data_IF_728696077234
#
_entry.id   IF_728696077234
#
_cell.length_a   1.000
_cell.length_b   1.000
_cell.length_c   1.000
_cell.angle_alpha   90.00
_cell.angle_beta   90.00
_cell.angle_gamma   90.00
#
_symmetry.space_group_name_H-M   'P 1'
#
loop_
_entity.id
_entity.type
_entity.pdbx_description
1 polymer ?
#
# COMPACT_ATOMS: atom_id res chain seq x y z
N UNK A 1 -4.21 16.57 -9.14
CA UNK A 1 -4.00 16.72 -7.65
C UNK A 1 -5.36 17.21 -7.57
N UNK A 2 -5.58 18.91 -7.47
CA UNK A 2 -6.87 18.82 -6.93
C UNK A 2 -8.34 17.90 -6.84
N UNK A 3 -8.53 17.86 -8.40
CA UNK A 3 -9.64 16.64 -8.84
C UNK A 3 -9.83 16.15 -7.54
N UNK A 4 -8.74 14.83 -7.67
CA UNK A 4 -8.60 14.05 -6.30
C UNK A 4 -9.09 13.93 -4.93
N UNK A 5 -8.14 15.12 -4.26
CA UNK A 5 -8.66 16.37 -3.37
C UNK A 5 -10.02 16.37 -2.79
N UNK A 6 -10.55 17.04 -4.21
CA UNK A 6 -12.06 17.10 -4.31
C UNK A 6 -12.91 15.87 -3.92
N UNK A 7 -12.37 15.00 -4.93
CA UNK A 7 -13.54 13.57 -4.62
C UNK A 7 -13.31 12.82 -3.34
N UNK A 8 -12.39 12.82 -3.16
CA UNK A 8 -11.98 11.46 -1.92
C UNK A 8 -12.64 12.75 -0.52
N UNK A 9 -12.55 14.15 -0.46
CA UNK A 9 -13.06 14.70 0.47
C UNK A 9 -14.60 14.96 0.31
N UNK A 10 -15.58 14.55 -1.03
CA UNK A 10 -16.85 14.29 -0.96
C UNK A 10 -17.47 13.25 -0.61
N UNK A 11 -17.02 12.32 -0.07
CA UNK A 11 -17.30 10.58 0.16
C UNK A 11 -17.52 10.77 1.20
N UNK A 12 -19.00 10.14 1.11
CA UNK A 12 -20.13 9.95 2.70
C UNK A 12 -19.98 8.69 3.17
N UNK A 13 -18.70 8.59 4.03
CA UNK A 13 -18.07 7.55 4.54
C UNK A 13 -19.31 6.68 5.48
N UNK A 14 -20.40 7.00 5.98
CA UNK A 14 -21.73 6.36 6.35
C UNK A 14 -22.32 5.52 5.62
N UNK A 15 -22.04 5.91 3.58
CA UNK A 15 -22.89 5.24 2.59
C UNK A 15 -21.94 4.29 2.32
N UNK A 16 -20.88 4.77 1.87
CA UNK A 16 -19.22 4.39 1.05
C UNK A 16 -18.44 3.53 2.27
N UNK A 17 -18.64 3.56 2.97
CA UNK A 17 -17.37 2.97 4.07
C UNK A 17 -16.12 2.47 3.52
N UNK A 18 -16.24 1.61 2.51
CA UNK A 18 -14.13 1.70 2.03
C UNK A 18 -14.29 2.52 0.69
N UNK A 19 -12.63 3.18 0.75
CA UNK A 19 -12.23 4.08 0.37
C UNK A 19 -11.16 3.86 -0.19
N UNK A 20 -11.26 3.26 -2.21
CA UNK A 20 -9.81 2.45 -2.16
C UNK A 20 -9.27 3.72 -2.98
N UNK A 21 -8.22 3.18 -3.56
CA UNK A 21 -7.34 4.36 -4.43
C UNK A 21 -6.28 3.52 -5.10
N UNK A 22 -6.86 3.24 -6.99
CA UNK A 22 -5.73 2.98 -7.40
C UNK A 22 -4.83 3.53 -8.34
N UNK A 23 -3.83 3.36 -8.48
CA UNK A 23 -2.93 3.56 -9.70
C UNK A 23 -2.14 2.66 -10.63
N UNK A 24 -1.33 3.21 -11.77
CA UNK A 24 -0.62 2.44 -11.87
C UNK A 24 1.05 1.90 -11.68
N UNK A 25 1.96 3.16 -11.27
CA UNK A 25 3.02 3.25 -10.88
C UNK A 25 3.07 3.17 -8.98
N UNK A 26 3.73 2.05 -8.54
CA UNK A 26 3.31 1.57 -6.92
C UNK A 26 4.14 3.19 -6.35
N UNK A 27 3.59 3.58 -5.13
CA UNK A 27 4.59 4.33 -4.01
C UNK A 27 5.60 3.28 -3.20
N UNK A 28 4.98 2.12 -3.11
CA UNK A 28 5.78 1.13 -2.26
C UNK A 28 5.97 -0.37 -2.84
N UNK A 29 7.20 -0.94 -3.44
CA UNK A 29 7.50 -2.29 -3.60
C UNK A 29 8.45 -2.74 -3.84
N UNK A 30 8.88 -3.81 -3.18
CA UNK A 30 9.92 -4.38 -3.15
C UNK A 30 11.33 -4.43 -4.46
N UNK A 31 10.44 -4.34 -5.36
CA UNK A 31 11.07 -4.47 -6.94
C UNK A 31 12.28 -2.90 -7.11
N UNK A 32 13.50 -3.76 -7.33
CA UNK A 32 14.67 -2.65 -7.27
C UNK A 32 14.66 -2.19 -9.08
N UNK A 33 13.93 -2.10 -9.72
CA UNK A 33 13.68 -1.81 -11.14
C UNK A 33 14.48 -0.63 -11.33
N UNK A 34 14.93 -0.06 -12.09
CA UNK A 34 14.46 1.55 -12.45
C UNK A 34 13.67 1.70 -13.27
N UNK A 35 12.38 2.70 -12.18
CA UNK A 35 11.19 3.11 -12.13
C UNK A 35 10.15 2.20 -11.89
N UNK A 36 10.48 1.58 -10.99
CA UNK A 36 9.60 0.70 -10.08
C UNK A 36 8.74 1.29 -9.14
N UNK A 37 9.28 2.69 -8.62
CA UNK A 37 8.56 3.26 -7.66
C UNK A 37 8.09 4.67 -8.26
N UNK A 38 7.46 5.62 -7.82
CA UNK A 38 7.07 7.14 -8.42
C UNK A 38 7.34 8.22 -7.24
N UNK A 39 8.39 8.69 -7.02
CA UNK A 39 8.44 9.46 -5.80
C UNK A 39 8.08 10.28 -5.34
N UNK A 40 8.15 11.46 -6.68
CA UNK A 40 7.51 12.82 -6.81
C UNK A 40 5.80 12.30 -6.21
N UNK A 41 5.21 11.61 -7.48
CA UNK A 41 3.71 10.94 -6.70
C UNK A 41 3.57 10.55 -5.72
N UNK A 42 4.74 9.59 -4.66
CA UNK A 42 4.35 9.33 -3.74
C UNK A 42 4.21 10.51 -2.38
N UNK A 43 5.45 11.55 -3.21
CA UNK A 43 5.26 12.74 -2.06
C UNK A 43 4.32 13.36 -1.73
N UNK A 44 3.39 14.00 -2.95
CA UNK A 44 2.31 14.55 -3.12
C UNK A 44 0.79 13.83 -3.55
N UNK A 45 0.75 12.75 -3.41
CA UNK A 45 -0.48 11.80 -2.79
C UNK A 45 -0.33 11.26 -1.97
N UNK A 46 0.66 10.81 -1.21
CA UNK A 46 0.53 9.95 -0.29
C UNK A 46 0.19 10.67 1.26
N UNK A 47 0.54 11.67 1.52
CA UNK A 47 -0.78 13.09 2.35
C UNK A 47 -1.68 12.28 2.36
N UNK A 48 -2.23 12.89 1.07
CA UNK A 48 -3.81 12.92 1.00
C UNK A 48 -4.81 11.81 1.31
N UNK A 49 -4.19 10.63 0.65
CA UNK A 49 -4.69 9.07 1.42
C UNK A 49 -4.88 9.24 2.68
N UNK A 50 -3.70 9.45 3.59
CA UNK A 50 -4.16 9.13 4.35
C UNK A 50 -4.74 10.61 5.37
N UNK A 51 -5.14 11.39 4.75
CA UNK A 51 -5.91 12.55 5.20
C UNK A 51 -7.55 11.95 4.65
N UNK A 52 -7.66 11.67 4.10
CA UNK A 52 -8.76 11.01 3.58
C UNK A 52 -9.18 9.32 4.29
N UNK A 53 -7.92 8.93 4.93
CA UNK A 53 -8.58 7.87 5.54
C UNK A 53 -8.72 6.22 4.53
N UNK A 54 -7.99 6.90 3.12
CA UNK A 54 -7.94 5.64 2.50
C UNK A 54 -8.04 4.16 3.11
N UNK A 55 -8.66 2.87 2.89
CA UNK A 55 -8.34 1.58 3.43
C UNK A 55 -7.57 0.82 2.77
N UNK A 56 -7.42 1.06 1.25
CA UNK A 56 -6.18 -0.39 0.07
C UNK A 56 -6.21 0.72 -0.80
N UNK A 57 -4.95 0.75 -1.23
CA UNK A 57 -4.41 1.48 -2.51
C UNK A 57 -3.82 0.49 -3.18
N UNK A 58 -4.27 0.31 -4.41
CA UNK A 58 -3.62 -1.21 -5.46
C UNK A 58 -3.10 -0.53 -6.66
N UNK A 59 -1.82 -0.91 -7.09
CA UNK A 59 -1.32 -0.77 -8.34
C UNK A 59 -0.63 -2.05 -8.95
N UNK A 60 -0.25 -1.25 -10.09
CA UNK A 60 0.36 -2.52 -11.28
C UNK A 60 1.85 -2.12 -11.15
N UNK A 61 1.71 -1.97 -12.71
CA UNK A 61 3.54 -2.03 -13.19
C UNK A 61 4.54 -2.61 -12.79
N UNK A 62 4.69 -3.04 -10.99
CA UNK A 62 5.64 -4.05 -11.22
C UNK A 62 4.48 -5.61 -11.32
N UNK A 63 5.63 -6.88 -12.45
CA UNK A 63 4.66 -7.53 -12.58
C UNK A 63 4.99 -9.05 -11.60
N UNK A 64 4.49 -8.20 -10.13
CA UNK A 64 4.57 -9.56 -9.14
C UNK A 64 3.48 -8.80 -7.94
N UNK A 65 3.21 -9.82 -7.19
CA UNK A 65 2.24 -9.78 -5.90
C UNK A 65 3.35 -9.50 -4.28
N UNK A 66 3.11 -8.18 -4.05
CA UNK A 66 2.88 -7.80 -2.93
C UNK A 66 1.82 -6.89 -1.80
N UNK A 67 1.59 -7.33 -0.64
CA UNK A 67 1.23 -6.22 0.04
C UNK A 67 1.95 -5.76 1.56
N UNK A 68 1.40 -4.20 1.90
CA UNK A 68 2.41 -3.77 2.99
C UNK A 68 1.60 -4.20 4.12
N UNK A 69 2.53 -3.34 5.39
CA UNK A 69 1.50 -3.08 6.44
C UNK A 69 0.71 -1.86 6.36
N UNK A 70 0.05 -1.00 7.06
CA UNK A 70 -0.22 -0.35 7.05
C UNK A 70 0.91 1.51 7.24
N UNK A 71 1.28 1.92 6.32
CA UNK A 71 2.24 2.10 6.01
C UNK A 71 2.41 3.50 5.89
N UNK A 72 3.42 4.51 6.35
CA UNK A 72 3.29 5.84 6.23
C UNK A 72 5.09 6.44 6.01
N UNK A 73 5.01 6.89 5.12
CA UNK A 73 6.17 7.49 4.95
C UNK A 73 7.44 6.57 5.12
N UNK A 74 7.57 5.17 4.72
CA UNK A 74 8.10 4.24 4.64
C UNK A 74 8.16 3.91 6.35
N UNK A 75 7.49 3.98 6.81
CA UNK A 75 7.01 3.46 8.18
C UNK A 75 5.99 2.67 8.25
N UNK A 76 6.11 1.18 9.15
CA UNK A 76 4.77 0.40 9.18
C UNK A 76 4.26 1.28 10.54
N UNK A 77 3.24 1.65 10.33
CA UNK A 77 2.56 2.23 11.67
C UNK A 77 1.50 0.67 12.19
N UNK A 78 1.14 0.07 11.57
CA UNK A 78 0.28 -1.11 12.02
C UNK A 78 0.58 -2.75 11.45
N UNK A 79 0.65 -3.64 12.12
CA UNK A 79 0.89 -4.88 11.40
C UNK A 79 -1.00 -5.70 11.50
N UNK A 80 -0.89 -6.12 10.42
CA UNK A 80 -2.37 -7.48 10.41
C UNK A 80 -2.38 -7.98 11.74
N UNK A 81 -3.58 -8.00 12.18
CA UNK A 81 -3.62 -9.20 13.26
C UNK A 81 -3.67 -10.57 12.72
N UNK A 82 -3.34 -11.62 12.84
CA UNK A 82 -3.44 -12.78 12.08
C UNK A 82 -4.74 -13.88 12.77
N UNK A 83 -5.86 -14.12 12.13
CA UNK A 83 -6.26 -15.61 12.78
C UNK A 83 -5.88 -16.54 13.10
N UNK A 84 -6.60 -17.63 13.47
CA UNK A 84 -6.10 -19.20 13.83
C UNK A 84 -5.80 -19.78 12.51
N UNK A 85 -6.35 -19.06 11.18
CA UNK A 85 -6.17 -20.06 10.09
C UNK A 85 -5.21 -19.03 9.42
N UNK A 86 -4.33 -18.15 10.13
CA UNK A 86 -3.28 -17.16 9.19
C UNK A 86 -4.19 -16.21 8.51
N UNK A 87 -5.37 -16.04 8.35
CA UNK A 87 -5.92 -14.96 7.27
C UNK A 87 -5.55 -13.57 8.24
N UNK A 88 -4.94 -12.66 7.63
CA UNK A 88 -4.42 -11.11 7.97
C UNK A 88 -5.90 -10.28 8.00
N UNK A 89 -6.03 -9.36 8.99
CA UNK A 89 -6.97 -8.58 8.86
C UNK A 89 -6.13 -7.15 9.77
N UNK A 90 -7.46 -6.00 9.17
CA UNK A 90 -6.66 -5.20 9.40
C UNK A 90 -7.94 -4.19 10.30
N UNK A 91 -7.47 -3.84 11.21
CA UNK A 91 -8.85 -3.18 12.11
C UNK A 91 -9.03 -1.13 11.89
N UNK A 92 -9.72 -1.26 11.09
CA UNK A 92 -10.10 0.05 10.53
C UNK A 92 -10.77 1.27 11.64
N UNK A 93 -11.13 0.44 12.79
CA UNK A 93 -11.74 1.41 13.34
C UNK A 93 -10.85 2.07 14.22
N UNK A 94 -9.45 1.61 13.92
CA UNK A 94 -8.06 2.26 14.70
C UNK A 94 -7.33 2.45 13.48
N UNK A 95 -7.73 3.36 12.74
CA UNK A 95 -7.19 3.41 11.52
C UNK A 95 -5.86 4.48 11.83
N UNK A 96 -5.06 3.61 11.04
CA UNK A 96 -3.28 4.51 11.34
C UNK A 96 -2.79 4.66 9.83
N UNK A 97 -2.58 4.19 8.86
CA UNK A 97 -2.65 4.46 7.35
C UNK A 97 -2.99 3.42 6.28
N UNK A 98 -2.87 3.59 5.40
CA UNK A 98 -3.61 3.01 4.13
C UNK A 98 -2.77 1.61 4.26
N UNK A 99 -3.28 0.52 3.45
CA UNK A 99 -2.42 -0.67 3.02
C UNK A 99 -2.20 -0.75 1.67
N UNK A 100 -0.66 -0.68 0.93
CA UNK A 100 -0.68 -1.06 -0.35
C UNK A 100 -0.40 -1.97 -0.91
N UNK A 101 -1.22 -2.16 -1.93
CA UNK A 101 -0.86 -3.52 -2.31
C UNK A 101 -0.48 -3.58 -4.21
N UNK A 102 0.73 -3.91 -4.55
CA UNK A 102 1.26 -4.53 -6.08
C UNK A 102 0.20 -5.85 -6.58
N UNK A 103 -0.63 -5.50 -7.52
CA UNK A 103 -1.20 -6.68 -7.84
C UNK A 103 -1.26 -7.04 -9.63
N UNK A 104 0.06 -6.50 -10.26
CA UNK A 104 0.57 -6.03 -11.45
C UNK A 104 0.55 -7.57 -12.25
N UNK A 105 0.20 -8.85 -11.66
CA UNK A 105 0.46 -9.89 -12.23
C UNK A 105 0.03 -10.90 -13.06
N UNK A 106 -0.72 -10.10 -13.53
CA UNK A 106 -2.13 -10.45 -14.53
C UNK A 106 -1.91 -11.06 -15.55
N UNK A 107 -0.76 -11.17 -16.42
CA UNK A 107 -0.53 -11.92 -17.32
C UNK A 107 0.56 -11.79 -18.23
N UNK A 108 1.55 -10.32 -17.92
CA UNK A 108 3.03 -10.05 -18.62
C UNK A 108 3.97 -11.38 -18.12
N UNK A 109 4.82 -11.30 -18.17
CA UNK A 109 6.39 -11.66 -17.73
C UNK A 109 6.30 -11.20 -16.31
N UNK A 110 6.26 -11.89 -16.02
CA UNK A 110 6.82 -11.50 -14.05
C UNK A 110 8.08 -11.20 -13.52
N UNK A 111 7.95 -10.06 -13.14
CA UNK A 111 9.29 -9.69 -12.40
C UNK A 111 9.44 -10.18 -11.25
N UNK A 112 11.25 -10.89 -10.80
CA UNK A 112 11.56 -11.40 -10.00
C UNK A 112 11.16 -10.33 -8.37
N UNK A 113 11.37 -10.82 -7.22
CA UNK A 113 11.41 -10.41 -6.35
C UNK A 113 13.05 -10.29 -5.82
N UNK A 114 13.83 -9.53 -5.65
CA UNK A 114 15.15 -9.24 -5.18
C UNK A 114 15.43 -10.83 -3.85
N UNK A 115 16.77 -10.97 -4.21
CA UNK A 115 17.14 -12.54 -3.52
C UNK A 115 17.20 -12.44 -2.15
N UNK A 116 17.22 -11.28 -1.66
CA UNK A 116 17.34 -11.11 -0.35
C UNK A 116 15.75 -10.90 0.88
N UNK A 117 14.68 -11.10 -0.32
CA UNK A 117 13.35 -11.24 0.27
C UNK A 117 12.82 -11.95 1.27
N UNK A 118 13.64 -13.09 1.25
CA UNK A 118 13.22 -13.94 1.91
C UNK A 118 13.90 -13.61 3.82
N UNK A 119 15.25 -12.94 4.07
CA UNK A 119 15.85 -12.31 5.18
C UNK A 119 14.52 -11.06 5.32
N UNK A 120 14.17 -10.50 4.29
CA UNK A 120 12.82 -9.47 4.74
C UNK A 120 11.73 -9.77 5.37
N UNK A 121 11.11 -10.91 5.17
CA UNK A 121 10.41 -11.62 5.38
C UNK A 121 10.27 -12.31 6.46
N UNK A 122 11.11 -12.55 7.21
CA UNK A 122 11.66 -12.93 8.65
C UNK A 122 12.16 -11.61 9.37
N UNK A 123 12.19 -10.54 8.92
CA UNK A 123 12.59 -9.05 10.03
C UNK A 123 11.23 -8.06 9.90
N UNK A 124 10.95 -8.44 10.68
CA UNK A 124 9.17 -6.85 11.06
C UNK A 124 10.18 -5.44 10.66
N UNK A 125 12.09 -5.37 10.58
CA UNK A 125 12.17 -3.71 10.83
C UNK A 125 12.67 -3.62 9.33
N UNK A 126 12.32 -4.26 8.22
CA UNK A 126 12.22 -3.68 6.81
C UNK A 126 11.52 -2.26 6.34
N UNK A 127 10.39 -2.40 7.20
CA UNK A 127 9.20 -1.28 7.98
C UNK A 127 9.21 -0.95 9.45
N UNK A 128 10.54 -0.10 9.65
CA UNK A 128 11.13 0.39 10.98
C UNK A 128 9.77 0.59 11.63
N UNK A 129 9.28 0.05 12.68
CA UNK A 129 8.07 0.35 13.31
C UNK A 129 8.77 1.21 14.40
N UNK A 130 7.71 2.52 14.75
CA UNK A 130 8.39 3.36 15.90
C UNK A 130 7.72 2.77 17.46
#
# INVERSE_FOLDING_TARGET
YLWMKKDMTSINRAKTPWLIFMGHRPMYTSSTGLFSVDTDFAKEVEPLLLANKVDLVLFGHVHNSERTCSVYKNSCLAMPNKDQNGVDSYDHNNYSAPVHAVIGMAGFSLDKFPNDILLKKLNPYYWPTK
#
